data_IF_768311525040
#
_entry.id   IF_768311525040
#
_cell.length_a   1.000
_cell.length_b   1.000
_cell.length_c   1.000
_cell.angle_alpha   90.00
_cell.angle_beta   90.00
_cell.angle_gamma   90.00
#
_symmetry.space_group_name_H-M   'P 1'
#
loop_
_entity.id
_entity.type
_entity.pdbx_description
1 polymer ?
#
# COMPACT_ATOMS: atom_id res chain seq x y z
N UNK A 1 6.02 18.66 5.75
CA UNK A 1 4.60 18.13 6.84
C UNK A 1 4.36 16.40 5.84
N UNK A 2 5.26 15.65 7.02
CA UNK A 2 4.68 14.45 6.91
C UNK A 2 2.98 13.71 7.18
N UNK A 3 2.73 13.10 6.22
CA UNK A 3 1.35 12.66 6.54
C UNK A 3 0.52 11.98 7.85
N UNK A 4 0.09 11.63 8.43
CA UNK A 4 -0.25 11.26 9.92
C UNK A 4 -0.67 9.40 9.71
N UNK A 5 -0.32 8.76 10.62
CA UNK A 5 -0.38 7.08 9.89
C UNK A 5 -1.93 7.09 10.03
N UNK A 6 -3.20 7.49 10.29
CA UNK A 6 -4.45 7.00 9.57
C UNK A 6 -4.60 7.42 8.44
N UNK A 7 -4.23 8.58 7.73
CA UNK A 7 -3.93 8.94 6.41
C UNK A 7 -3.12 7.85 5.66
N UNK A 8 -1.61 7.97 6.29
CA UNK A 8 -1.13 6.66 5.49
C UNK A 8 -1.60 5.20 5.35
N UNK A 9 -2.73 4.99 6.61
CA UNK A 9 -3.38 3.33 6.36
C UNK A 9 -4.20 3.50 5.21
N UNK A 10 -5.26 4.82 5.44
CA UNK A 10 -5.96 5.66 4.24
C UNK A 10 -5.83 4.91 3.06
N UNK A 11 -4.50 5.93 2.71
CA UNK A 11 -3.75 5.81 1.66
C UNK A 11 -3.48 4.36 1.16
N UNK A 12 -2.73 3.69 1.94
CA UNK A 12 -2.48 2.60 1.51
C UNK A 12 -3.65 1.03 1.47
N UNK A 13 -4.80 1.53 2.09
CA UNK A 13 -6.20 1.12 1.58
C UNK A 13 -6.67 1.35 0.31
N UNK A 14 -6.26 2.04 -0.01
CA UNK A 14 -7.02 3.22 -1.26
C UNK A 14 -6.25 2.38 -1.98
N UNK A 15 -4.72 2.38 -2.05
CA UNK A 15 -3.86 1.47 -3.26
C UNK A 15 -4.37 -0.07 -3.31
N UNK A 16 -4.35 -0.71 -2.18
CA UNK A 16 -4.93 -1.88 -2.34
C UNK A 16 -6.10 -2.55 -3.01
N UNK A 17 -7.25 -1.70 -2.45
CA UNK A 17 -8.59 -1.49 -3.38
C UNK A 17 -8.38 -1.46 -5.18
N UNK A 18 -7.59 -0.57 -5.36
CA UNK A 18 -7.01 -0.18 -6.59
C UNK A 18 -6.10 -1.74 -7.25
N UNK A 19 -5.35 -1.87 -6.59
CA UNK A 19 -4.92 -2.95 -7.19
C UNK A 19 -5.42 -4.43 -7.35
N UNK A 20 -6.18 -4.74 -6.17
CA UNK A 20 -7.85 -5.74 -6.29
C UNK A 20 -8.47 -5.67 -7.80
N UNK A 21 -8.78 -3.90 -7.73
CA UNK A 21 -9.22 -3.88 -9.17
C UNK A 21 -8.51 -4.53 -10.27
N UNK A 22 -6.88 -4.68 -10.27
CA UNK A 22 -6.32 -4.87 -11.64
C UNK A 22 -6.16 -6.24 -11.73
N UNK A 23 -6.86 -6.89 -12.58
CA UNK A 23 -6.67 -8.31 -13.28
C UNK A 23 -5.30 -8.20 -13.63
N UNK A 24 -4.42 -7.50 -13.95
CA UNK A 24 -2.87 -7.71 -14.70
C UNK A 24 -2.12 -7.43 -13.03
N UNK A 25 -2.52 -7.02 -12.51
CA UNK A 25 -1.13 -6.74 -11.25
C UNK A 25 -1.30 -7.04 -10.16
N UNK A 26 -2.83 -7.91 -10.16
CA UNK A 26 -3.04 -8.59 -8.67
C UNK A 26 -2.23 -9.92 -8.47
N UNK A 27 -2.58 -10.94 -9.66
CA UNK A 27 -1.52 -11.72 -9.87
C UNK A 27 -0.20 -11.81 -9.42
N UNK A 28 0.85 -10.73 -10.33
CA UNK A 28 1.89 -10.37 -9.72
C UNK A 28 2.23 -10.07 -8.58
N UNK A 29 1.49 -9.53 -7.63
CA UNK A 29 1.51 -8.81 -5.85
C UNK A 29 1.33 -10.33 -5.57
N UNK A 30 0.55 -10.85 -5.91
CA UNK A 30 0.40 -11.69 -4.83
C UNK A 30 1.88 -13.04 -5.06
N UNK A 31 2.05 -13.36 -6.20
CA UNK A 31 2.82 -14.24 -6.90
C UNK A 31 4.15 -13.05 -5.81
N UNK A 32 4.39 -12.17 -5.96
CA UNK A 32 5.70 -11.23 -5.31
C UNK A 32 5.45 -11.27 -3.76
N UNK A 33 4.50 -11.42 -3.02
CA UNK A 33 4.63 -11.39 -1.62
C UNK A 33 3.98 -12.94 -1.06
N UNK A 34 3.00 -13.70 -1.96
CA UNK A 34 3.47 -15.13 -1.42
C UNK A 34 1.79 -15.35 -0.65
N UNK A 35 1.28 -13.65 -0.62
CA UNK A 35 -0.27 -13.47 -0.28
C UNK A 35 -1.10 -14.93 -1.17
N UNK A 36 -2.14 -14.80 -0.53
CA UNK A 36 -3.49 -15.70 -0.99
C UNK A 36 -4.17 -14.59 -1.46
N UNK A 37 -5.26 -14.46 -2.44
CA UNK A 37 -6.27 -13.54 -2.45
C UNK A 37 -7.53 -13.35 -1.51
N UNK A 38 -7.43 -14.70 -0.51
CA UNK A 38 -8.34 -15.05 0.76
C UNK A 38 -8.12 -14.23 1.52
N UNK A 39 -6.85 -13.90 1.89
CA UNK A 39 -5.81 -13.35 3.11
C UNK A 39 -6.02 -11.77 3.02
N UNK A 40 -5.96 -11.25 1.92
CA UNK A 40 -5.72 -9.81 1.47
C UNK A 40 -6.70 -9.25 2.52
N UNK A 41 -8.34 -9.66 2.72
CA UNK A 41 -8.71 -9.08 3.62
C UNK A 41 -8.06 -9.08 4.84
N UNK A 42 -7.90 -9.94 5.47
CA UNK A 42 -7.05 -10.07 7.13
C UNK A 42 -5.89 -9.40 7.35
N UNK A 43 -5.13 -9.50 6.11
CA UNK A 43 -3.71 -8.92 6.37
C UNK A 43 -4.38 -7.10 5.67
N UNK A 44 -5.45 -6.36 5.51
CA UNK A 44 -5.45 -5.29 5.16
C UNK A 44 -5.67 -3.78 6.17
N UNK A 45 -5.35 -5.14 7.15
CA UNK A 45 -5.21 -4.15 8.95
C UNK A 45 -4.08 -4.24 9.32
N UNK A 46 -3.00 -4.89 8.86
CA UNK A 46 -1.63 -4.86 8.94
C UNK A 46 -0.48 -3.93 8.41
N UNK A 47 -0.45 -2.43 9.17
CA UNK A 47 0.26 -1.73 8.71
C UNK A 47 1.34 -1.82 7.68
N UNK A 48 2.30 -3.27 7.99
CA UNK A 48 3.41 -3.77 7.15
C UNK A 48 3.03 -4.46 5.91
N UNK A 49 1.89 -4.87 5.89
CA UNK A 49 1.37 -4.91 4.80
C UNK A 49 1.13 -4.13 3.70
N UNK A 50 -0.15 -3.22 4.26
CA UNK A 50 0.29 -1.79 3.51
C UNK A 50 0.99 -1.23 3.25
N UNK A 51 2.08 -1.26 4.08
CA UNK A 51 3.43 -0.97 3.30
C UNK A 51 4.13 -1.60 1.76
N UNK A 52 3.48 -3.22 2.20
CA UNK A 52 4.22 -3.74 1.52
C UNK A 52 3.26 -3.62 -0.18
N UNK A 53 2.08 -3.09 -0.18
CA UNK A 53 1.23 -2.93 -1.23
C UNK A 53 1.94 -1.28 -1.68
N UNK A 54 2.34 -0.66 -1.29
CA UNK A 54 3.02 1.00 -1.55
C UNK A 54 3.76 0.16 -2.33
N UNK A 55 4.99 -0.55 -1.49
CA UNK A 55 6.20 -0.69 -2.32
C UNK A 55 6.18 -1.71 -3.67
N UNK A 56 5.21 -2.29 -3.55
CA UNK A 56 5.07 -3.26 -4.94
C UNK A 56 4.31 -2.23 -5.55
N UNK A 57 3.98 -1.11 -6.08
CA UNK A 57 3.02 0.07 -6.70
C UNK A 57 4.48 0.73 -6.90
N UNK A 58 5.36 1.16 -5.80
CA UNK A 58 6.61 1.78 -5.99
C UNK A 58 7.55 1.22 -6.95
N UNK A 59 7.79 -0.14 -7.19
CA UNK A 59 8.39 -0.88 -7.72
C UNK A 59 8.65 -0.45 -9.83
N UNK A 60 7.67 -0.10 -9.92
CA UNK A 60 7.34 0.60 -11.54
C UNK A 60 6.54 1.95 -11.73
N UNK A 61 7.58 3.21 -11.94
CA UNK A 61 6.66 4.56 -11.86
C UNK A 61 5.67 4.52 -12.97
N UNK A 62 5.18 3.47 -13.46
CA UNK A 62 3.39 3.31 -14.52
C UNK A 62 2.53 3.08 -13.43
N UNK A 63 2.88 2.01 -12.98
CA UNK A 63 2.08 1.49 -11.68
C UNK A 63 1.72 2.70 -10.28
N UNK A 64 3.37 3.12 -10.13
CA UNK A 64 2.60 4.23 -8.88
C UNK A 64 1.73 5.52 -9.57
N UNK A 65 1.98 5.95 -10.58
CA UNK A 65 1.69 6.86 -11.53
C UNK A 65 0.17 6.72 -11.82
N UNK A 66 -0.18 5.09 -12.13
CA UNK A 66 -1.50 5.21 -12.16
C UNK A 66 -2.67 4.93 -11.46
N UNK A 67 -2.03 4.43 -9.84
CA UNK A 67 -2.60 4.70 -9.07
C UNK A 67 -3.66 5.82 -8.57
N UNK A 68 -2.16 7.48 -8.40
CA UNK A 68 -1.95 8.48 -8.37
C UNK A 68 -2.90 8.88 -8.73
N UNK A 69 -2.95 8.87 -10.39
CA UNK A 69 -4.06 9.53 -11.25
C UNK A 69 -5.51 8.80 -10.92
N UNK A 70 -5.64 7.70 -10.46
CA UNK A 70 -6.89 7.12 -10.07
C UNK A 70 -7.42 7.73 -8.67
N UNK A 71 -6.49 8.02 -8.35
CA UNK A 71 -6.84 8.23 -6.81
C UNK A 71 -6.89 9.88 -6.13
N UNK A 72 -6.34 10.54 -7.52
CA UNK A 72 -6.41 11.76 -7.61
C UNK A 72 -5.12 12.56 -6.09
N UNK A 73 -4.04 11.49 -5.87
CA UNK A 73 -3.08 11.98 -4.78
C UNK A 73 -1.91 12.73 -5.30
N UNK A 74 -1.22 13.28 -4.83
CA UNK A 74 -0.08 13.91 -5.06
C UNK A 74 0.98 12.63 -5.07
N UNK A 75 1.80 12.38 -5.88
CA UNK A 75 3.16 11.19 -6.61
C UNK A 75 3.93 11.06 -5.31
N UNK A 76 4.10 12.27 -4.38
CA UNK A 76 5.32 12.33 -3.08
C UNK A 76 4.31 11.52 -2.22
N UNK A 77 3.47 11.26 -1.78
CA UNK A 77 2.43 10.75 -0.87
C UNK A 77 2.41 9.13 -0.93
N UNK A 78 2.53 8.40 -1.80
CA UNK A 78 2.91 6.66 -1.22
C UNK A 78 4.30 6.65 -0.68
N UNK A 79 5.34 7.55 -1.22
CA UNK A 79 6.84 7.20 -0.80
C UNK A 79 6.31 7.59 1.08
N UNK A 80 5.67 8.97 1.55
CA UNK A 80 5.51 9.57 2.74
C UNK A 80 4.56 8.36 3.28
N UNK A 81 4.02 7.64 3.02
CA UNK A 81 2.69 6.72 3.88
C UNK A 81 3.19 5.59 3.57
N UNK A 82 4.71 5.08 2.55
CA UNK A 82 4.80 3.70 3.18
C UNK A 82 6.18 4.19 4.22
N UNK A 83 6.61 5.22 4.16
CA UNK A 83 7.84 5.55 5.60
C UNK A 83 7.24 5.45 6.66
N UNK A 84 5.77 6.05 6.62
CA UNK A 84 4.97 5.49 8.00
C UNK A 84 4.19 4.94 8.58
N UNK A 85 4.31 3.95 7.21
CA UNK A 85 3.93 2.67 7.83
C UNK A 85 4.91 1.25 8.54
N UNK A 86 6.37 1.89 7.76
CA UNK A 86 6.95 1.05 8.00
C UNK A 86 7.44 1.17 9.06
N UNK A 87 7.57 2.32 9.55
CA UNK A 87 8.02 3.14 10.93
C UNK A 87 7.01 3.30 11.68
N UNK A 88 5.85 3.49 11.56
CA UNK A 88 4.84 3.35 12.59
C UNK A 88 4.26 2.48 13.53
N UNK A 89 4.87 0.90 12.78
CA UNK A 89 5.05 0.07 14.13
C UNK A 89 5.47 0.42 15.48
N UNK A 90 4.62 1.64 16.26
CA UNK A 90 4.81 1.74 17.72
C UNK A 90 5.26 0.99 18.61
N UNK A 91 6.32 0.79 18.88
CA UNK A 91 7.10 -0.42 19.27
C UNK A 91 5.99 -0.43 21.09
N UNK A 92 4.90 -1.46 20.96
CA UNK A 92 4.67 -1.92 21.87
C UNK A 92 5.61 -2.43 23.48
N UNK A 93 6.09 -1.76 23.75
CA UNK A 93 7.05 -2.08 24.59
C UNK A 93 6.25 -2.53 26.01
N UNK A 94 5.60 -4.04 26.28
CA UNK A 94 4.99 -4.15 27.33
C UNK A 94 6.54 -5.00 28.32
#
# INVERSE_FOLDING_TARGET
MSISEDSAQTLALNALGWLVGNEELLPIFLGSTGAAANDLRDRAGEPEFLASVLDFLMLDDSWIMAFCDAAAVPYDQPAQAQAVLSGGSDVHWT
#
